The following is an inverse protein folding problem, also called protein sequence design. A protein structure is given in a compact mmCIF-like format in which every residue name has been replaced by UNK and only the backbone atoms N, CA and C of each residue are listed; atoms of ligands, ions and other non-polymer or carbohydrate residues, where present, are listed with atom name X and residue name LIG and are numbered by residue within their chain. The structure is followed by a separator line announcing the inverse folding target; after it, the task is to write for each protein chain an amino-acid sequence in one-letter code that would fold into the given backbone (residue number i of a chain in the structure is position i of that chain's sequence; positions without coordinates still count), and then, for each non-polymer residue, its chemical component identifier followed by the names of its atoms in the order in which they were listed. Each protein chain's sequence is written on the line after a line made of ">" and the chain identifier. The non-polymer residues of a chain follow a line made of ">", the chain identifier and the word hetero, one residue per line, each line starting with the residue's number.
data_IF_901683668279
#
_entry.id   IF_901683668279
#
_cell.length_a   1.000
_cell.length_b   1.000
_cell.length_c   1.000
_cell.angle_alpha   90.00
_cell.angle_beta   90.00
_cell.angle_gamma   90.00
#
_symmetry.space_group_name_H-M   'P 1'
#
loop_
_entity.id
_entity.type
_entity.pdbx_description
1 polymer ?
#
# COMPACT_ATOMS: atom_id res chain seq x y z
N UNK A 1 -7.06 -27.44 -10.28
CA UNK A 1 -6.29 -28.04 -11.53
C UNK A 1 -5.42 -28.89 -11.50
N UNK A 2 -5.13 -30.33 -11.83
CA UNK A 2 -4.25 -31.62 -10.92
C UNK A 2 -2.86 -30.55 -12.23
N UNK A 3 -1.75 -31.59 -11.76
CA UNK A 3 -0.60 -31.35 -12.83
C UNK A 3 -0.12 -31.80 -13.57
N UNK A 4 -1.41 -32.98 -13.93
CA UNK A 4 -1.40 -33.59 -15.26
C UNK A 4 -2.61 -33.25 -16.43
N UNK A 5 -3.98 -32.39 -15.49
CA UNK A 5 -4.54 -31.69 -16.66
C UNK A 5 -3.88 -30.50 -16.91
N UNK A 6 -3.40 -29.71 -16.19
CA UNK A 6 -2.42 -28.44 -16.97
C UNK A 6 -1.43 -29.01 -17.51
N UNK A 7 -0.72 -29.79 -17.67
CA UNK A 7 0.13 -30.29 -18.77
C UNK A 7 -0.42 -31.00 -20.32
N UNK A 8 -1.47 -31.43 -20.06
CA UNK A 8 -2.44 -31.77 -21.39
C UNK A 8 -2.79 -30.94 -22.13
N UNK A 9 -3.77 -29.66 -21.29
CA UNK A 9 -3.68 -28.71 -21.95
C UNK A 9 -2.88 -27.50 -22.61
N UNK A 10 -1.33 -27.55 -21.03
CA UNK A 10 -0.64 -26.95 -21.95
C UNK A 10 0.17 -27.53 -23.03
N UNK A 11 -0.10 -28.31 -23.44
CA UNK A 11 0.85 -29.31 -24.59
C UNK A 11 -0.71 -29.37 -25.63
N UNK A 12 -1.98 -28.52 -25.57
CA UNK A 12 -2.74 -28.42 -26.37
C UNK A 12 -3.96 -30.26 -27.06
N UNK A 13 -3.32 -31.19 -25.92
CA UNK A 13 -4.14 -32.26 -26.37
C UNK A 13 -5.55 -32.23 -26.03
N UNK A 14 -5.55 -31.24 -24.48
CA UNK A 14 -7.47 -30.96 -24.29
C UNK A 14 -7.32 -29.72 -24.38
N UNK A 15 -8.66 -29.13 -24.51
CA UNK A 15 -8.64 -27.89 -25.07
C UNK A 15 -8.66 -26.86 -23.71
N UNK A 16 -8.16 -25.65 -23.51
CA UNK A 16 -8.57 -24.75 -22.90
C UNK A 16 -10.21 -23.93 -22.41
N UNK A 17 -9.86 -23.63 -21.38
CA UNK A 17 -10.72 -22.88 -21.01
C UNK A 17 -11.17 -21.73 -21.76
N UNK A 18 -10.51 -20.51 -22.00
CA UNK A 18 -10.22 -19.31 -22.46
C UNK A 18 -8.81 -18.91 -23.24
N UNK A 19 -9.38 -18.88 -24.43
CA UNK A 19 -8.20 -18.34 -25.82
C UNK A 19 -8.22 -16.98 -25.98
N UNK A 20 -7.55 -16.04 -24.74
CA UNK A 20 -7.69 -14.27 -25.55
C UNK A 20 -7.08 -14.38 -26.65
N UNK A 21 -7.19 -13.88 -27.34
CA UNK A 21 -6.55 -13.76 -29.16
C UNK A 21 -6.57 -12.18 -29.47
N UNK A 22 -5.10 -11.76 -30.54
CA UNK A 22 -4.77 -11.01 -31.15
C UNK A 22 -4.47 -9.56 -30.15
N UNK A 23 -3.84 -9.95 -28.99
CA UNK A 23 -2.93 -9.64 -28.14
C UNK A 23 -1.92 -9.47 -28.36
N UNK A 24 -1.30 -7.86 -27.89
CA UNK A 24 -0.20 -7.02 -27.79
C UNK A 24 0.48 -7.45 -26.40
N UNK A 25 1.10 -8.25 -25.92
CA UNK A 25 1.00 -9.31 -24.82
C UNK A 25 2.55 -7.98 -24.37
N UNK A 26 2.44 -7.43 -22.95
CA UNK A 26 3.33 -6.95 -22.50
C UNK A 26 4.13 -8.06 -21.78
N UNK A 27 5.51 -8.77 -22.16
CA UNK A 27 6.14 -9.51 -21.38
C UNK A 27 7.01 -9.00 -20.62
N UNK A 28 6.88 -8.82 -19.65
CA UNK A 28 7.76 -8.29 -18.36
C UNK A 28 8.66 -9.18 -17.84
N UNK A 29 8.77 -10.28 -18.57
CA UNK A 29 10.05 -11.24 -18.01
C UNK A 29 10.80 -10.58 -19.16
N UNK A 30 10.64 -10.67 -20.42
CA UNK A 30 11.80 -10.81 -21.60
C UNK A 30 11.92 -8.94 -22.30
N UNK A 31 11.26 -8.53 -21.51
CA UNK A 31 11.02 -6.68 -21.99
C UNK A 31 10.24 -6.38 -23.21
N UNK A 32 9.61 -7.38 -23.69
CA UNK A 32 9.45 -7.38 -24.96
C UNK A 32 8.01 -7.00 -25.33
N UNK A 33 7.24 -5.91 -26.43
CA UNK A 33 6.10 -6.26 -26.40
C UNK A 33 5.81 -7.01 -27.89
N UNK A 34 5.06 -8.34 -28.12
CA UNK A 34 4.43 -8.92 -28.83
C UNK A 34 3.24 -9.55 -29.18
N UNK A 35 3.01 -9.51 -30.63
CA UNK A 35 1.93 -10.00 -30.85
C UNK A 35 1.54 -11.87 -30.50
N UNK A 36 0.97 -12.36 -29.97
CA UNK A 36 0.20 -13.67 -29.71
C UNK A 36 -1.01 -13.70 -29.22
N UNK A 37 -1.69 -15.45 -29.29
CA UNK A 37 -2.91 -15.65 -28.28
C UNK A 37 -2.27 -15.96 -26.62
N UNK A 38 -3.28 -15.75 -25.72
CA UNK A 38 -2.63 -16.22 -24.63
C UNK A 38 -3.69 -17.50 -24.38
N UNK A 39 -3.20 -18.25 -24.04
CA UNK A 39 -4.73 -19.89 -23.20
C UNK A 39 -4.34 -19.66 -21.77
N UNK A 40 -6.11 -20.27 -21.32
CA UNK A 40 -5.89 -19.66 -19.63
C UNK A 40 -7.13 -21.34 -19.73
N UNK A 41 -6.83 -21.72 -18.61
CA UNK A 41 -7.19 -23.05 -17.81
C UNK A 41 -7.63 -22.66 -16.38
N UNK A 42 -8.71 -22.89 -16.11
CA UNK A 42 -9.04 -22.53 -14.78
C UNK A 42 -8.30 -21.19 -14.33
N UNK A 43 -7.38 -21.31 -13.25
CA UNK A 43 -6.83 -19.54 -12.85
C UNK A 43 -5.75 -19.56 -13.38
N UNK A 44 -5.10 -20.72 -14.49
CA UNK A 44 -3.63 -20.52 -14.97
C UNK A 44 -3.79 -19.96 -16.22
N UNK A 45 -2.56 -19.55 -16.80
CA UNK A 45 -1.87 -19.64 -17.83
C UNK A 45 -1.46 -20.30 -18.24
N UNK A 46 -1.38 -21.18 -19.17
CA UNK A 46 -0.77 -22.68 -19.97
C UNK A 46 -0.27 -22.60 -21.41
N UNK A 47 -0.37 -21.61 -21.48
CA UNK A 47 0.09 -21.07 -23.08
C UNK A 47 0.24 -20.05 -23.74
N UNK A 48 1.38 -19.98 -24.71
CA UNK A 48 0.90 -18.67 -25.84
C UNK A 48 1.19 -19.25 -27.13
N UNK A 49 0.30 -18.72 -27.91
CA UNK A 49 0.31 -19.07 -29.48
C UNK A 49 -1.54 -19.50 -29.60
N UNK A 50 -1.39 -20.76 -30.41
CA UNK A 50 -2.69 -20.92 -31.13
C UNK A 50 -3.06 -22.52 -30.24
N UNK A 51 -3.98 -21.92 -29.61
CA UNK A 51 -4.94 -23.28 -29.07
C UNK A 51 -6.09 -23.44 -28.99
N UNK A 52 -6.56 -24.91 -29.02
CA UNK A 52 -8.28 -24.49 -28.79
C UNK A 52 -8.57 -24.34 -27.44
N UNK A 53 -9.62 -23.80 -27.62
CA UNK A 53 -10.52 -23.20 -26.57
C UNK A 53 -11.89 -23.45 -26.64
N UNK A 54 -12.80 -23.66 -24.96
CA UNK A 54 -14.29 -23.43 -25.34
C UNK A 54 -14.62 -22.35 -25.60
N UNK A 55 -13.73 -20.90 -24.47
CA UNK A 55 -14.30 -19.74 -24.99
C UNK A 55 -12.96 -19.18 -26.13
N UNK A 56 -13.37 -18.30 -26.82
CA UNK A 56 -12.39 -16.88 -27.53
C UNK A 56 -12.93 -15.77 -27.29
N UNK A 57 -11.91 -15.08 -27.04
CA UNK A 57 -12.04 -13.51 -26.90
C UNK A 57 -11.27 -12.67 -27.82
N UNK A 58 -11.82 -12.30 -29.03
CA UNK A 58 -10.67 -11.25 -29.63
C UNK A 58 -10.85 -9.90 -28.94
N UNK A 59 -9.50 -9.58 -28.73
CA UNK A 59 -8.52 -8.76 -28.09
C UNK A 59 -8.41 -7.10 -28.65
N UNK A 60 -8.62 -7.85 -30.25
CA UNK A 60 -8.38 -6.32 -31.44
C UNK A 60 -7.56 -5.67 -31.56
N UNK A 61 -6.13 -6.65 -31.02
CA UNK A 61 -4.82 -5.74 -30.80
C UNK A 61 -4.92 -5.30 -29.50
N UNK A 62 -5.67 -4.63 -28.82
CA UNK A 62 -5.37 -4.50 -27.58
C UNK A 62 -4.35 -5.00 -26.62
N UNK A 63 -3.17 -3.99 -25.77
CA UNK A 63 -2.33 -4.80 -25.28
C UNK A 63 -3.06 -5.23 -24.21
N UNK A 64 -2.07 -6.20 -23.72
CA UNK A 64 -2.19 -7.66 -22.86
C UNK A 64 -1.02 -7.76 -21.65
N UNK A 65 -1.25 -7.25 -20.28
CA UNK A 65 -0.24 -6.95 -19.43
C UNK A 65 -0.73 -8.05 -18.25
N UNK A 66 0.21 -8.09 -17.20
CA UNK A 66 -0.21 -8.11 -15.86
C UNK A 66 -0.79 -7.74 -15.17
N UNK A 67 -1.87 -8.21 -14.44
CA UNK A 67 -2.23 -7.15 -13.28
C UNK A 67 -1.64 -6.77 -12.62
N UNK A 68 -2.12 -5.47 -12.33
CA UNK A 68 -1.20 -4.13 -11.65
C UNK A 68 -1.02 -4.97 -9.97
N UNK A 69 -0.24 -4.41 -9.11
CA UNK A 69 -0.18 -4.66 -7.61
C UNK A 69 0.23 -3.17 -6.83
N UNK A 70 -0.60 -2.74 -5.90
CA UNK A 70 0.38 -2.17 -4.95
C UNK A 70 1.49 -2.51 -4.01
N UNK A 71 2.40 -2.06 -4.02
CA UNK A 71 3.28 -2.76 -3.25
C UNK A 71 3.08 -2.52 -1.42
N UNK A 72 2.59 -1.73 -1.04
CA UNK A 72 2.79 -0.30 0.09
C UNK A 72 1.33 0.28 0.03
N UNK A 73 -0.06 -0.16 1.13
CA UNK A 73 -1.05 0.62 1.12
C UNK A 73 -1.57 0.66 2.48
N UNK A 74 -2.24 1.80 3.25
CA UNK A 74 -3.16 1.58 3.97
C UNK A 74 -4.84 1.53 3.79
N UNK A 75 -5.74 0.61 2.95
CA UNK A 75 -6.75 0.90 2.64
C UNK A 75 -7.72 1.28 3.95
N UNK A 76 -7.58 1.70 5.02
CA UNK A 76 -8.18 2.20 6.08
C UNK A 76 -8.29 3.84 5.64
N UNK A 77 -6.87 4.72 4.93
CA UNK A 77 -6.89 5.64 4.73
C UNK A 77 -7.66 6.18 3.47
N UNK A 78 -8.50 5.05 2.96
CA UNK A 78 -9.70 5.29 1.64
C UNK A 78 -10.65 5.69 2.13
N UNK A 79 -11.02 5.23 3.66
CA UNK A 79 -12.11 5.22 4.47
C UNK A 79 -13.41 4.20 3.95
N UNK A 80 -12.96 3.24 3.30
CA UNK A 80 -13.32 2.58 2.63
C UNK A 80 -13.36 0.96 3.24
N UNK A 81 -14.02 0.02 3.27
CA UNK A 81 -13.85 -1.59 3.59
C UNK A 81 -13.41 -2.09 2.26
N UNK A 82 -12.28 -3.34 2.56
CA UNK A 82 -11.97 -4.07 1.59
C UNK A 82 -12.53 -4.33 0.20
N UNK A 83 -14.00 -4.94 0.30
CA UNK A 83 -14.88 -5.17 -0.74
C UNK A 83 -15.26 -3.44 -1.76
N UNK A 84 -15.05 -2.67 -0.87
CA UNK A 84 -15.36 -1.31 -1.30
C UNK A 84 -14.37 -0.76 -2.20
N UNK A 85 -12.80 -1.00 -1.82
CA UNK A 85 -12.18 -0.77 -2.14
C UNK A 85 -11.60 -1.19 -3.64
N UNK A 86 -12.07 -2.69 -2.91
CA UNK A 86 -11.67 -3.84 -4.44
C UNK A 86 -12.75 -3.19 -5.56
N UNK A 87 -13.89 -2.53 -5.38
CA UNK A 87 -14.74 -2.14 -6.07
C UNK A 87 -14.10 -0.82 -7.08
N UNK A 88 -13.33 0.05 -6.55
CA UNK A 88 -13.18 1.19 -6.89
C UNK A 88 -11.45 1.04 -7.65
N UNK A 89 -10.67 -0.19 -7.37
CA UNK A 89 -9.26 -0.44 -7.65
C UNK A 89 -9.02 -1.68 -8.85
N UNK A 90 -10.21 -2.37 -8.60
CA UNK A 90 -9.68 -3.73 -9.20
C UNK A 90 -10.61 -3.24 -11.16
N UNK A 91 -11.36 -2.34 -11.32
CA UNK A 91 -11.82 -1.32 -12.45
C UNK A 91 -10.49 -0.74 -13.64
N UNK A 92 -9.43 -0.64 -12.43
CA UNK A 92 -8.17 0.72 -12.83
C UNK A 92 -7.34 -0.37 -12.67
N UNK A 93 -7.51 -2.01 -13.20
CA UNK A 93 -6.36 -2.94 -13.20
C UNK A 93 -5.55 -3.44 -12.23
N UNK A 94 -5.99 -3.36 -10.79
CA UNK A 94 -4.80 -3.45 -9.56
C UNK A 94 -6.03 -4.46 -9.10
N UNK A 95 -5.16 -5.64 -9.27
CA UNK A 95 -5.42 -7.22 -8.79
C UNK A 95 -4.59 -7.31 -7.65
N UNK A 96 -3.80 -6.95 -7.12
CA UNK A 96 -3.29 -7.54 -5.72
C UNK A 96 -2.94 -5.84 -5.16
N UNK A 97 -2.81 -6.55 -3.81
CA UNK A 97 -1.92 -4.95 -2.65
C UNK A 97 -1.75 -5.53 -1.79
N UNK A 98 -0.55 -5.33 -1.12
CA UNK A 98 0.26 -5.62 0.39
C UNK A 98 -0.35 -4.38 0.73
N UNK A 99 -1.15 -4.88 2.01
CA UNK A 99 -1.38 -4.26 2.74
C UNK A 99 -0.43 -4.07 4.02
N UNK A 100 -0.56 -2.55 5.02
CA UNK A 100 -0.07 -2.57 6.10
C UNK A 100 -1.46 -2.25 7.24
N UNK A 101 -2.21 -2.95 7.54
CA UNK A 101 -3.65 -2.44 8.61
C UNK A 101 -2.87 -2.03 9.74
N UNK A 102 -2.01 -1.27 9.86
CA UNK A 102 -1.46 -1.00 11.36
C UNK A 102 -2.40 0.49 11.89
N UNK A 103 -3.26 0.92 11.20
CA UNK A 103 -4.27 2.29 11.27
C UNK A 103 -6.01 1.37 12.42
N UNK A 104 -6.10 0.16 11.53
CA UNK A 104 -7.20 -0.55 12.53
C UNK A 104 -6.78 -1.98 13.65
N UNK A 105 -4.98 -1.57 13.66
CA UNK A 105 -4.51 -2.49 14.59
C UNK A 105 -4.36 -1.80 15.80
N UNK A 106 -3.63 -0.27 15.55
CA UNK A 106 -3.83 0.92 16.48
C UNK A 106 -4.87 0.80 17.34
N UNK A 107 -6.35 0.60 16.69
CA UNK A 107 -7.63 0.87 17.32
C UNK A 107 -7.95 -0.52 18.03
N UNK A 108 -8.13 -1.85 17.28
CA UNK A 108 -8.41 -2.78 17.68
C UNK A 108 -7.57 -4.16 17.98
N UNK A 109 -6.22 -3.82 17.73
CA UNK A 109 -5.43 -5.02 18.27
C UNK A 109 -6.00 -6.33 17.21
N UNK A 110 -5.52 -7.22 17.66
CA UNK A 110 -5.44 -8.86 16.37
C UNK A 110 -7.11 -8.38 15.92
N UNK A 111 -7.77 -7.84 16.90
CA UNK A 111 -9.47 -7.83 15.78
C UNK A 111 -9.60 -6.88 15.42
N UNK A 112 -8.48 -6.05 14.65
CA UNK A 112 -8.70 -5.29 13.55
C UNK A 112 -7.88 -6.18 12.35
N UNK A 113 -6.84 -6.89 12.72
CA UNK A 113 -6.04 -7.26 12.07
C UNK A 113 -6.95 -8.72 11.31
N UNK A 114 -7.48 -9.44 12.34
CA UNK A 114 -8.43 -10.78 11.89
C UNK A 114 -9.88 -9.78 11.03
N UNK A 115 -10.22 -8.66 11.31
CA UNK A 115 -11.03 -8.32 10.38
C UNK A 115 -10.75 -8.07 8.90
N UNK A 116 -9.30 -7.50 8.71
CA UNK A 116 -8.96 -7.20 7.69
C UNK A 116 -8.72 -8.48 6.78
N UNK A 117 -8.01 -9.19 7.57
CA UNK A 117 -8.26 -10.71 6.89
C UNK A 117 -9.14 -11.62 6.25
N UNK A 118 -10.40 -11.74 7.29
CA UNK A 118 -11.68 -12.00 6.70
C UNK A 118 -12.62 -10.98 5.81
N UNK A 119 -12.61 -9.66 5.61
CA UNK A 119 -12.80 -9.21 4.95
C UNK A 119 -11.95 -8.82 3.42
N UNK A 120 -11.23 -9.45 3.56
CA UNK A 120 -10.15 -9.65 1.98
C UNK A 120 -10.88 -10.69 1.24
N UNK A 121 -11.40 -11.82 2.01
CA UNK A 121 -11.81 -12.98 1.39
C UNK A 121 -13.31 -12.58 0.48
N UNK A 122 -13.41 -13.31 -0.56
CA UNK A 122 -14.42 -13.15 -1.74
C UNK A 122 -14.85 -11.95 -2.35
N UNK A 123 -13.46 -11.27 -2.49
CA UNK A 123 -13.20 -10.42 -3.54
C UNK A 123 -12.63 -10.50 -4.76
N UNK A 124 -12.52 -9.71 -5.83
CA UNK A 124 -11.86 -9.92 -6.96
C UNK A 124 -10.73 -9.66 -6.77
N UNK A 125 -10.07 -9.05 -5.49
CA UNK A 125 -8.63 -8.39 -5.27
C UNK A 125 -8.29 -9.19 -4.54
N UNK A 126 -6.72 -9.50 -4.45
CA UNK A 126 -5.85 -10.72 -3.73
C UNK A 126 -5.19 -9.39 -2.55
N UNK A 127 -5.12 -9.67 -1.54
CA UNK A 127 -4.95 -9.00 -0.04
C UNK A 127 -4.10 -9.42 0.58
N UNK A 128 -2.31 -9.22 0.28
CA UNK A 128 -1.38 -9.53 1.33
C UNK A 128 -1.48 -8.58 2.09
N UNK A 129 -0.79 -8.93 3.79
CA UNK A 129 -0.81 -8.56 4.11
C UNK A 129 0.66 -8.35 5.29
N UNK A 130 1.32 -7.14 5.68
CA UNK A 130 2.14 -7.47 6.23
C UNK A 130 1.42 -6.88 7.33
N UNK A 131 2.00 -7.66 9.20
CA UNK A 131 2.16 -7.66 10.34
C UNK A 131 2.62 -6.35 10.65
N UNK A 132 1.35 -5.32 11.87
CA UNK A 132 1.38 -3.90 11.91
C UNK A 132 2.45 -4.00 12.88
N UNK A 133 3.94 -3.12 13.12
CA UNK A 133 4.97 -3.69 13.39
C UNK A 133 4.80 -2.70 14.48
N UNK A 134 4.57 -1.50 14.77
CA UNK A 134 4.49 -0.40 15.62
C UNK A 134 3.24 0.23 16.16
N UNK A 135 2.75 -0.69 17.02
CA UNK A 135 1.72 -0.19 17.44
C UNK A 135 1.71 -0.38 19.22
N UNK A 136 1.19 0.25 20.21
CA UNK A 136 1.32 2.02 19.46
C UNK A 136 3.16 2.28 18.69
N UNK A 137 3.14 3.61 18.20
CA UNK A 137 4.31 4.24 17.37
C UNK A 137 5.11 4.67 18.19
N UNK A 138 4.77 4.98 19.63
CA UNK A 138 5.56 5.71 20.60
C UNK A 138 4.84 5.36 22.10
N UNK A 139 5.58 5.27 22.96
CA UNK A 139 4.92 5.47 24.37
C UNK A 139 4.61 6.99 24.97
N UNK A 140 4.55 7.79 23.77
CA UNK A 140 4.18 9.33 24.57
C UNK A 140 2.56 9.02 23.95
N UNK A 141 1.86 8.20 23.40
CA UNK A 141 0.45 8.75 23.33
C UNK A 141 -0.80 7.08 23.78
N UNK A 142 -1.61 7.47 23.70
CA UNK A 142 -2.77 6.05 24.30
C UNK A 142 -3.88 5.42 22.80
N UNK A 143 -2.76 4.34 22.56
CA UNK A 143 -3.58 3.59 21.62
C UNK A 143 -4.40 2.41 22.59
N UNK A 144 -5.69 1.95 21.25
CA UNK A 144 -6.27 0.85 21.53
C UNK A 144 -6.16 -0.40 21.82
N UNK A 145 -4.97 -0.40 21.39
CA UNK A 145 -4.07 -2.07 21.79
C UNK A 145 -2.37 -1.49 21.49
N UNK A 146 -1.81 -2.53 21.94
CA UNK A 146 -0.11 -2.61 22.12
C UNK A 146 -0.26 -4.03 21.28
N UNK A 147 0.72 -4.16 20.65
CA UNK A 147 0.77 -5.44 20.02
C UNK A 147 2.50 -5.99 20.05
N UNK A 148 2.80 -6.91 20.77
CA UNK A 148 4.27 -7.79 20.68
C UNK A 148 4.68 -8.28 19.89
N UNK A 149 5.79 -8.94 19.34
CA UNK A 149 6.45 -10.35 18.46
C UNK A 149 5.13 -11.71 18.95
N UNK A 150 4.83 -11.77 20.17
CA UNK A 150 4.19 -12.64 20.50
C UNK A 150 2.50 -13.31 20.16
N UNK A 151 2.15 -11.87 19.82
CA UNK A 151 0.97 -11.58 19.55
C UNK A 151 0.41 -11.66 17.81
N UNK A 152 2.19 -11.43 17.32
CA UNK A 152 2.15 -11.39 15.82
C UNK A 152 2.33 -12.54 15.34
N UNK A 153 3.27 -13.40 15.56
CA UNK A 153 3.74 -14.60 15.88
C UNK A 153 2.85 -15.87 14.93
N UNK A 154 1.59 -15.96 15.75
CA UNK A 154 0.73 -16.85 14.98
C UNK A 154 0.53 -16.55 13.85
N UNK A 155 0.34 -15.51 12.99
CA UNK A 155 -0.40 -14.86 12.38
C UNK A 155 1.19 -15.25 10.87
N UNK A 156 1.90 -15.24 11.18
CA UNK A 156 3.12 -15.42 10.37
C UNK A 156 3.26 -16.46 9.16
N UNK A 157 2.52 -17.64 9.85
CA UNK A 157 2.47 -18.86 9.16
C UNK A 157 1.09 -18.65 8.48
N UNK A 158 0.48 -17.99 8.30
CA UNK A 158 -0.68 -17.19 7.37
C UNK A 158 -0.29 -17.12 5.68
N UNK A 159 -0.96 -17.97 4.68
CA UNK A 159 -0.59 -17.94 3.83
C UNK A 159 -0.59 -16.61 2.99
N UNK A 160 -1.41 -16.15 3.30
CA UNK A 160 -1.47 -13.96 2.64
C UNK A 160 -0.67 -13.33 3.58
N UNK A 161 0.08 -13.51 4.53
CA UNK A 161 0.53 -13.15 5.18
C UNK A 161 2.23 -13.01 4.97
N UNK A 162 3.15 -12.00 4.22
CA UNK A 162 4.36 -11.85 3.63
C UNK A 162 5.44 -11.41 4.41
N UNK A 163 4.88 -11.12 5.57
CA UNK A 163 5.86 -10.02 6.39
C UNK A 163 5.56 -9.37 7.56
N UNK A 164 6.27 -8.41 7.95
CA UNK A 164 6.06 -7.40 9.01
C UNK A 164 6.13 -6.16 8.43
N UNK A 165 5.14 -5.40 8.59
CA UNK A 165 5.49 -4.22 7.83
C UNK A 165 6.08 -3.08 8.05
N UNK A 166 6.04 -1.79 7.79
CA UNK A 166 6.47 -0.58 7.91
C UNK A 166 7.19 -0.65 9.03
N UNK A 167 8.73 -0.79 9.63
CA UNK A 167 9.53 -0.87 10.90
C UNK A 167 9.79 1.16 10.88
N UNK A 168 8.63 1.34 11.54
CA UNK A 168 8.60 2.95 11.58
C UNK A 168 9.60 3.86 12.45
N UNK A 169 9.57 2.55 14.08
CA UNK A 169 10.57 2.77 14.93
C UNK A 169 11.88 2.07 14.49
N UNK A 170 12.63 2.79 13.94
CA UNK A 170 13.72 3.25 13.02
C UNK A 170 14.41 3.41 14.44
N UNK A 171 14.80 4.59 15.47
CA UNK A 171 15.01 4.56 16.47
C UNK A 171 15.04 3.60 17.22
N UNK A 172 14.32 2.71 17.76
CA UNK A 172 13.94 1.55 18.81
C UNK A 172 15.00 0.31 17.96
N UNK A 173 15.12 -0.08 16.78
CA UNK A 173 15.96 -0.49 16.33
C UNK A 173 17.61 -0.16 16.30
N UNK A 174 18.09 1.23 16.28
CA UNK A 174 19.10 1.84 16.17
C UNK A 174 19.63 1.41 18.53
N UNK A 175 19.11 2.24 19.03
CA UNK A 175 18.55 2.08 20.22
C UNK A 175 18.78 0.27 21.05
N UNK A 176 18.95 -0.51 20.04
CA UNK A 176 18.80 -1.95 20.19
C UNK A 176 17.40 -2.20 21.33
N UNK A 177 16.38 -1.45 21.33
CA UNK A 177 15.03 -1.90 22.28
C UNK A 177 14.81 -3.66 21.76
N UNK A 178 14.77 -3.70 23.10
CA UNK A 178 14.11 -5.22 22.96
C UNK A 178 12.94 -5.58 22.48
N UNK A 179 12.04 -4.91 22.62
CA UNK A 179 10.15 -5.53 22.07
C UNK A 179 10.42 -4.93 20.77
N UNK A 180 11.28 -4.22 19.51
CA UNK A 180 11.33 -3.65 18.76
C UNK A 180 12.35 -5.06 17.67
N UNK A 181 13.47 -5.08 18.35
CA UNK A 181 14.40 -6.45 17.77
C UNK A 181 13.45 -7.45 17.86
N UNK A 182 13.01 -8.17 18.61
CA UNK A 182 12.15 -9.42 19.07
C UNK A 182 10.73 -9.56 17.87
N UNK A 183 10.30 -8.16 17.06
CA UNK A 183 9.31 -7.90 16.35
C UNK A 183 10.14 -7.94 14.56
N UNK A 184 11.56 -8.11 14.69
CA UNK A 184 12.28 -8.08 14.07
C UNK A 184 12.44 -9.60 13.43
N UNK A 185 12.92 -9.98 14.68
CA UNK A 185 13.85 -11.88 14.50
C UNK A 185 12.46 -12.32 14.30
N UNK A 186 11.30 -12.62 14.30
CA UNK A 186 10.09 -13.60 14.38
C UNK A 186 9.82 -13.57 12.91
N UNK A 187 10.58 -12.16 12.26
CA UNK A 187 10.16 -12.12 10.73
C UNK A 187 11.15 -12.31 9.75
N UNK A 188 12.91 -13.08 10.51
CA UNK A 188 13.82 -13.39 9.37
C UNK A 188 13.79 -13.90 8.10
N UNK A 189 12.67 -15.13 8.33
CA UNK A 189 12.65 -15.90 6.75
C UNK A 189 11.51 -15.36 6.35
N UNK A 190 10.85 -13.66 6.41
CA UNK A 190 9.66 -13.32 5.16
C UNK A 190 10.33 -11.97 5.32
N UNK A 191 9.08 -10.84 4.56
CA UNK A 191 9.99 -9.74 4.57
C UNK A 191 9.67 -8.72 6.23
N UNK A 192 10.20 -7.89 5.74
CA UNK A 192 10.38 -6.72 7.20
C UNK A 192 10.23 -4.94 6.01
N UNK A 193 9.37 -4.42 5.68
CA UNK A 193 9.22 -3.39 5.14
C UNK A 193 9.91 -1.92 6.11
N UNK A 194 10.37 -1.08 5.67
CA UNK A 194 11.08 0.10 6.16
C UNK A 194 10.11 1.26 6.15
N UNK A 195 10.34 1.88 7.39
CA UNK A 195 10.21 3.34 7.24
C UNK A 195 11.02 3.83 7.96
N UNK A 196 11.71 4.87 7.38
CA UNK A 196 13.27 5.55 7.88
C UNK A 196 13.60 6.41 7.03
N UNK A 197 12.53 7.66 7.06
CA UNK A 197 12.37 9.11 6.79
C UNK A 197 14.22 9.92 7.29
N UNK A 198 14.97 9.98 6.00
CA UNK A 198 16.52 11.07 5.84
C UNK A 198 17.37 10.03 6.74
N UNK A 199 17.22 8.63 7.03
CA UNK A 199 17.57 7.79 8.09
C UNK A 199 18.94 8.23 6.77
N UNK A 200 20.48 8.28 7.03
CA UNK A 200 21.58 7.94 6.46
C UNK A 200 22.82 7.68 7.15
N UNK A 201 23.77 7.12 6.41
CA UNK A 201 25.10 6.59 6.96
C UNK A 201 24.90 5.41 7.61
N UNK A 202 25.44 5.56 8.93
CA UNK A 202 25.99 4.13 9.28
C UNK A 202 25.14 3.93 10.42
N UNK A 203 23.88 4.55 10.56
CA UNK A 203 22.75 4.32 11.23
C UNK A 203 21.95 3.48 10.61
N UNK A 204 21.84 4.14 8.67
CA UNK A 204 21.11 3.47 7.77
C UNK A 204 21.69 1.94 7.52
N UNK A 205 23.08 2.01 7.84
CA UNK A 205 23.85 0.69 7.18
C UNK A 205 23.15 -0.41 8.66
N UNK A 206 22.42 0.44 9.77
CA UNK A 206 22.24 -0.53 10.72
C UNK A 206 20.91 -1.01 10.55
N UNK A 207 20.02 -0.21 10.39
CA UNK A 207 18.85 -0.33 10.18
C UNK A 207 18.27 -1.52 8.93
N UNK A 208 19.09 -1.77 7.71
CA UNK A 208 19.05 -2.01 7.00
C UNK A 208 20.17 -3.88 7.38
N UNK A 209 21.11 -3.51 8.42
CA UNK A 209 21.89 -4.45 8.26
C UNK A 209 21.00 -5.60 9.64
N UNK A 210 19.83 -4.86 10.13
CA UNK A 210 18.68 -5.75 11.17
C UNK A 210 17.53 -6.47 10.07
N UNK A 211 17.77 -6.22 9.18
CA UNK A 211 17.19 -7.12 8.11
C UNK A 211 15.87 -6.41 7.82
N UNK A 212 15.64 -4.87 7.75
CA UNK A 212 14.56 -4.11 7.07
C UNK A 212 15.08 -4.28 5.02
N UNK A 213 14.26 -4.18 4.16
CA UNK A 213 14.84 -4.60 3.23
C UNK A 213 14.17 -3.34 1.86
N UNK A 214 12.99 -2.65 2.64
CA UNK A 214 12.36 -1.70 1.39
C UNK A 214 12.24 -0.56 2.63
N UNK A 215 12.33 0.46 1.56
CA UNK A 215 11.50 1.95 1.84
C UNK A 215 10.66 2.35 1.06
N UNK A 216 9.69 3.15 1.89
CA UNK A 216 8.68 4.44 1.28
C UNK A 216 9.01 5.98 1.45
N UNK A 217 9.56 5.57 2.59
CA UNK A 217 9.66 7.36 2.67
C UNK A 217 11.25 8.26 2.35
N UNK A 218 11.60 7.69 1.02
CA UNK A 218 12.46 8.86 0.20
C UNK A 218 11.82 10.10 -0.15
N UNK A 219 11.91 11.13 0.35
CA UNK A 219 11.75 12.42 -0.03
C UNK A 219 12.55 13.20 -1.57
N UNK A 220 13.88 12.25 -1.42
CA UNK A 220 15.02 13.18 -2.34
C UNK A 220 15.84 12.01 -2.92
N UNK A 221 15.90 12.16 -4.16
CA UNK A 221 16.64 11.22 -5.07
C UNK A 221 17.87 10.92 -4.56
N UNK A 222 18.76 11.59 -3.59
CA UNK A 222 20.40 11.56 -2.84
C UNK A 222 19.80 10.12 -2.03
N UNK A 223 18.81 10.67 -0.74
CA UNK A 223 18.03 9.87 0.30
C UNK A 223 17.78 8.32 -0.87
N UNK A 224 17.22 8.27 -1.97
CA UNK A 224 16.39 7.10 -2.52
C UNK A 224 17.95 6.44 -2.91
N UNK A 225 18.98 7.18 -3.37
CA UNK A 225 20.09 6.01 -3.67
C UNK A 225 20.65 5.55 -2.98
N UNK A 226 21.50 6.32 -2.29
CA UNK A 226 21.90 5.86 -0.69
C UNK A 226 21.26 4.72 -0.64
N UNK A 227 19.99 4.39 -0.09
CA UNK A 227 19.04 3.48 0.66
C UNK A 227 19.33 2.05 -0.53
N UNK A 228 19.30 2.51 -2.00
CA UNK A 228 19.45 1.26 -3.15
C UNK A 228 21.12 0.76 -3.25
N UNK A 229 21.36 1.78 -3.03
CA UNK A 229 23.08 1.59 -2.57
C UNK A 229 23.62 0.27 -1.48
N UNK A 230 22.70 0.42 -0.56
CA UNK A 230 23.02 -0.39 0.38
C UNK A 230 22.16 -1.43 0.50
N UNK A 231 21.34 -1.64 -0.73
CA UNK A 231 20.13 -3.36 -0.96
C UNK A 231 18.96 -2.77 -0.61
N UNK A 232 17.99 -1.87 -0.40
CA UNK A 232 16.85 -1.27 0.32
C UNK A 232 16.15 -2.07 -1.55
N UNK A 233 14.94 -1.89 -1.49
CA UNK A 233 14.08 -2.10 -2.40
C UNK A 233 13.53 -0.85 -2.36
N UNK A 234 13.05 0.29 -3.18
CA UNK A 234 12.75 1.69 -3.50
C UNK A 234 11.21 1.31 -3.52
N UNK A 235 10.20 1.76 -2.56
CA UNK A 235 8.71 1.96 -3.01
C UNK A 235 8.53 3.24 -3.60
N UNK A 236 8.78 3.92 -4.69
CA UNK A 236 8.27 5.06 -5.21
C UNK A 236 6.53 5.67 -5.01
N UNK A 237 6.09 6.08 -4.06
CA UNK A 237 5.16 6.23 -3.42
C UNK A 237 4.12 7.55 -4.34
N UNK A 238 3.15 7.30 -4.28
CA UNK A 238 2.28 8.51 -5.46
C UNK A 238 0.77 8.90 -4.52
N UNK A 239 0.49 9.10 -3.44
CA UNK A 239 -0.25 9.19 -2.19
C UNK A 239 -1.48 10.61 -2.28
N UNK A 240 -1.94 11.21 -1.22
CA UNK A 240 -3.03 11.79 -1.01
C UNK A 240 -2.00 12.98 -0.28
N UNK A 241 -1.01 12.80 0.67
CA UNK A 241 -0.18 13.44 1.26
C UNK A 241 1.49 13.62 0.95
N UNK A 242 2.14 12.70 0.11
CA UNK A 242 3.09 12.01 -0.15
C UNK A 242 3.00 12.02 -2.04
N UNK A 243 4.09 13.14 -2.48
CA UNK A 243 3.98 13.30 -4.05
C UNK A 243 5.33 12.65 -4.24
N UNK A 244 6.29 11.82 -4.33
CA UNK A 244 7.28 11.24 -4.61
C UNK A 244 7.76 10.76 -6.01
N UNK A 245 6.98 10.58 -6.48
CA UNK A 245 7.29 9.53 -7.91
C UNK A 245 8.03 10.73 -9.02
N UNK A 246 7.35 11.88 -9.37
CA UNK A 246 8.17 12.45 -9.98
C UNK A 246 10.07 12.76 -9.93
N UNK A 247 9.69 13.13 -8.33
CA UNK A 247 11.13 13.54 -7.52
C UNK A 247 11.68 12.41 -7.79
N UNK A 248 11.43 11.01 -7.52
CA UNK A 248 12.50 10.18 -7.55
C UNK A 248 12.27 9.27 -8.85
N UNK A 249 11.20 8.95 -10.07
CA UNK A 249 11.43 8.52 -11.07
C UNK A 249 13.08 8.23 -11.65
N UNK A 250 13.79 9.59 -11.76
CA UNK A 250 14.88 9.58 -12.28
C UNK A 250 15.58 8.52 -11.50
N UNK A 251 15.23 8.16 -10.26
CA UNK A 251 16.29 7.33 -9.91
C UNK A 251 16.28 5.89 -10.76
N UNK A 252 15.32 5.63 -11.52
CA UNK A 252 15.30 4.37 -12.18
C UNK A 252 15.92 4.41 -13.13
N UNK A 253 16.86 3.29 -13.91
CA UNK A 253 17.39 2.98 -14.83
C UNK A 253 17.30 1.48 -15.12
N UNK A 254 17.14 1.05 -16.48
CA UNK A 254 17.42 -0.24 -16.96
C UNK A 254 17.84 -1.28 -16.33
N UNK A 255 19.15 -0.98 -15.46
CA UNK A 255 19.96 -1.98 -14.49
C UNK A 255 19.50 -2.26 -13.25
N UNK A 256 18.66 -1.34 -12.83
CA UNK A 256 18.18 -1.28 -11.21
C UNK A 256 16.46 -1.30 -11.27
N UNK A 257 15.93 -0.92 -12.24
CA UNK A 257 14.73 -1.30 -12.18
C UNK A 257 13.52 -2.11 -11.34
N UNK A 258 14.33 -3.67 -11.32
CA UNK A 258 13.79 -4.75 -10.49
C UNK A 258 13.79 -4.02 -9.36
N UNK A 259 14.63 -3.58 -8.17
CA UNK A 259 15.11 -2.97 -7.17
C UNK A 259 13.61 -1.63 -7.08
N UNK A 260 13.14 -1.28 -8.12
CA UNK A 260 12.02 0.13 -7.22
C UNK A 260 10.58 -0.48 -7.90
N UNK A 261 9.52 -0.50 -6.92
CA UNK A 261 8.31 -0.63 -7.55
C UNK A 261 7.44 0.73 -7.33
N UNK A 262 6.30 0.73 -7.45
CA UNK A 262 5.23 1.59 -7.14
C UNK A 262 4.04 1.42 -5.87
N UNK A 263 3.81 2.06 -5.05
CA UNK A 263 3.09 2.48 -3.83
C UNK A 263 1.81 3.07 -3.74
N UNK A 264 0.84 3.30 -2.98
CA UNK A 264 0.46 4.20 -2.89
C UNK A 264 0.23 5.21 -1.35
N UNK A 265 0.87 4.25 -0.54
CA UNK A 265 0.90 4.65 0.65
C UNK A 265 -0.65 4.83 0.99
N UNK A 266 -1.00 6.39 1.66
CA UNK A 266 -1.96 6.79 1.94
C UNK A 266 -2.58 7.55 0.84
N UNK A 267 -3.82 7.12 0.22
CA UNK A 267 -4.85 7.39 -0.59
C UNK A 267 -6.07 7.44 -0.09
N UNK A 268 -6.89 8.79 0.21
CA UNK A 268 -8.15 9.01 0.38
C UNK A 268 -9.48 8.86 -1.05
N UNK A 269 -10.03 9.09 -0.63
CA UNK A 269 -11.33 8.31 -1.21
C UNK A 269 -11.27 9.44 -2.88
N UNK A 270 -11.34 10.88 -2.37
CA UNK A 270 -11.49 11.69 -3.77
C UNK A 270 -10.13 11.56 -4.32
N UNK A 271 -8.96 11.43 -4.18
CA UNK A 271 -7.77 11.09 -4.96
C UNK A 271 -8.28 9.67 -5.89
N UNK A 272 -8.86 8.44 -5.06
CA UNK A 272 -8.80 7.51 -6.22
C UNK A 272 -9.99 7.61 -6.79
N UNK A 273 -11.07 8.04 -6.80
CA UNK A 273 -11.88 8.41 -7.78
C UNK A 273 -11.43 9.90 -8.40
N UNK A 274 -11.02 10.31 -8.70
CA UNK A 274 -10.45 11.76 -9.72
C UNK A 274 -9.13 11.72 -10.52
N UNK A 275 -8.07 10.50 -9.66
CA UNK A 275 -6.83 10.46 -10.17
C UNK A 275 -6.52 9.34 -10.75
N UNK A 276 -7.11 7.70 -9.69
CA UNK A 276 -6.58 6.48 -9.89
C UNK A 276 -5.92 5.86 -8.63
N UNK A 277 -5.61 4.75 -9.21
CA UNK A 277 -4.76 4.13 -8.65
C UNK A 277 -3.03 3.69 -9.19
N UNK A 278 -2.80 2.61 -9.30
CA UNK A 278 -1.64 2.05 -9.62
C UNK A 278 -1.52 2.42 -11.10
N UNK A 279 -2.68 2.31 -11.60
CA UNK A 279 -2.67 2.97 -13.10
C UNK A 279 -2.13 4.30 -13.72
N UNK A 280 -2.47 4.75 -12.85
CA UNK A 280 -2.26 6.74 -12.89
C UNK A 280 -0.90 6.53 -12.78
N UNK A 281 -0.02 6.01 -11.42
CA UNK A 281 1.46 5.83 -11.23
C UNK A 281 1.92 5.38 -12.49
N UNK A 282 1.46 4.60 -13.56
CA UNK A 282 2.02 3.58 -14.35
C UNK A 282 1.96 5.00 -15.64
N UNK A 283 0.42 5.20 -15.40
CA UNK A 283 0.78 6.59 -16.81
C UNK A 283 1.52 7.71 -16.80
N UNK A 284 1.84 8.05 -15.22
CA UNK A 284 2.27 9.11 -14.96
C UNK A 284 3.69 8.60 -15.45
N UNK A 285 4.43 7.62 -14.87
CA UNK A 285 5.70 7.35 -15.50
C UNK A 285 6.02 7.65 -16.90
N UNK A 286 5.28 7.07 -17.17
CA UNK A 286 5.50 6.74 -18.80
C UNK A 286 5.30 8.30 -19.28
N UNK A 287 4.58 9.23 -19.02
CA UNK A 287 4.44 10.42 -19.34
C UNK A 287 5.76 11.16 -18.91
N UNK A 288 6.39 10.99 -17.93
CA UNK A 288 7.43 11.32 -17.84
C UNK A 288 8.81 10.98 -18.11
N UNK A 289 8.58 10.15 -18.95
CA UNK A 289 9.59 9.29 -20.33
C UNK A 289 10.35 8.31 -19.86
N UNK A 290 9.52 7.30 -18.66
CA UNK A 290 9.79 5.99 -18.42
C UNK A 290 9.33 5.09 -19.31
N UNK A 291 10.52 3.72 -19.49
CA UNK A 291 10.19 3.01 -20.54
C UNK A 291 8.74 2.46 -19.99
N UNK A 292 7.76 2.12 -21.16
CA UNK A 292 6.55 1.95 -20.72
C UNK A 292 6.68 0.07 -20.12
N UNK A 293 7.63 -0.64 -20.49
CA UNK A 293 7.17 -2.11 -20.09
C UNK A 293 8.02 -1.95 -18.88
N UNK A 294 9.34 -1.05 -18.66
CA UNK A 294 9.64 -0.88 -17.00
C UNK A 294 8.93 -0.48 -16.15
N UNK A 295 7.41 0.33 -16.50
CA UNK A 295 6.78 0.91 -15.80
C UNK A 295 5.87 0.00 -15.19
N UNK A 296 5.66 -0.91 -16.34
CA UNK A 296 4.53 -2.14 -16.03
C UNK A 296 5.37 -3.39 -14.94
N UNK A 297 6.81 -3.35 -15.02
CA UNK A 297 7.48 -3.97 -14.34
C UNK A 297 7.51 -3.88 -12.75
N UNK A 298 7.50 -2.53 -12.69
CA UNK A 298 7.49 -1.91 -11.42
C UNK A 298 6.05 -2.08 -10.92
N UNK A 299 5.07 -2.44 -11.68
CA UNK A 299 3.61 -2.16 -11.07
C UNK A 299 2.85 -4.13 -10.89
N UNK A 300 4.03 -4.98 -11.67
CA UNK A 300 3.63 -6.17 -11.72
C UNK A 300 4.49 -7.51 -10.57
N UNK A 301 5.90 -7.48 -11.82
CA UNK A 301 7.09 -8.45 -11.44
C UNK A 301 7.98 -8.28 -9.85
N UNK A 302 7.86 -6.83 -10.21
CA UNK A 302 9.19 -5.91 -9.41
C UNK A 302 8.54 -6.43 -7.57
N UNK A 303 7.11 -6.23 -7.47
CA UNK A 303 6.36 -6.60 -6.11
C UNK A 303 6.65 -8.00 -5.98
N UNK A 304 5.96 -8.67 -7.26
CA UNK A 304 5.44 -10.37 -6.99
C UNK A 304 7.34 -10.93 -6.13
N UNK A 305 8.35 -10.42 -7.13
CA UNK A 305 9.50 -10.90 -6.91
C UNK A 305 9.87 -10.65 -5.55
N UNK A 306 9.85 -9.32 -4.97
CA UNK A 306 10.09 -8.65 -3.76
C UNK A 306 9.21 -9.27 -2.56
N UNK A 307 8.18 -9.38 -2.60
CA UNK A 307 7.30 -10.60 -1.68
C UNK A 307 7.12 -11.93 -1.91
N UNK A 308 7.64 -12.52 -2.87
CA UNK A 308 7.73 -14.15 -3.15
C UNK A 308 6.51 -14.52 -3.54
N UNK A 309 5.56 -13.93 -4.20
CA UNK A 309 4.41 -14.51 -4.83
C UNK A 309 4.77 -14.66 -6.07
N UNK A 310 5.27 -16.01 -5.78
CA UNK A 310 5.88 -16.60 -7.06
C UNK A 310 5.06 -16.71 -7.97
N UNK A 311 3.75 -17.20 -8.80
CA UNK A 311 2.81 -17.74 -9.52
C UNK A 311 2.03 -15.89 -10.20
N UNK A 312 2.59 -14.66 -9.43
CA UNK A 312 1.84 -13.34 -9.81
C UNK A 312 2.59 -13.05 -10.85
N UNK A 313 2.23 -12.20 -11.21
CA UNK A 313 2.71 -10.66 -11.86
C UNK A 313 3.73 -10.81 -13.38
N UNK A 314 3.19 -11.88 -13.97
CA UNK A 314 3.74 -12.51 -15.34
C UNK A 314 2.51 -12.72 -16.28
N UNK A 315 3.03 -12.54 -17.98
CA UNK A 315 2.11 -13.53 -18.69
C UNK A 315 3.14 -14.61 -18.81
N UNK A 316 3.04 -15.86 -18.61
CA UNK A 316 4.04 -16.78 -18.72
C UNK A 316 3.08 -18.25 -18.42
N UNK A 317 3.07 -19.67 -18.72
CA UNK A 317 2.91 -20.98 -18.47
C UNK A 317 2.89 -20.97 -17.03
N UNK A 318 2.03 -21.54 -16.12
CA UNK A 318 2.33 -21.57 -14.58
C UNK A 318 2.00 -19.90 -14.22
N UNK A 319 2.13 -19.16 -14.46
CA UNK A 319 1.58 -17.88 -13.66
C UNK A 319 -0.30 -17.89 -13.55
N UNK A 320 -0.65 -17.37 -12.70
CA UNK A 320 -2.04 -16.78 -12.92
C UNK A 320 -2.55 -16.02 -13.66
N UNK A 321 -3.53 -16.02 -14.23
CA UNK A 321 -4.38 -15.28 -15.11
C UNK A 321 -4.90 -14.18 -14.57
N UNK A 322 -4.53 -13.42 -13.88
CA UNK A 322 -4.50 -11.75 -13.17
C UNK A 322 -4.02 -11.33 -14.59
N UNK A 323 -4.39 -10.54 -15.15
CA UNK A 323 -4.44 -9.70 -16.37
C UNK A 323 -5.47 -8.15 -16.98
N UNK A 324 -4.59 -7.02 -17.51
CA UNK A 324 -5.14 -6.37 -17.46
C UNK A 324 -5.11 -5.81 -19.38
N UNK A 325 -6.04 -5.31 -19.35
CA UNK A 325 -6.32 -4.99 -21.00
C UNK A 325 -6.74 -3.65 -21.28
N UNK A 326 -6.03 -2.43 -22.15
CA UNK A 326 -5.55 -1.60 -22.37
C UNK A 326 -5.25 -0.96 -23.92
N UNK A 327 -5.97 0.25 -24.00
CA UNK A 327 -6.16 0.84 -25.63
C UNK A 327 -4.32 0.98 -25.93
N UNK A 328 -3.47 1.64 -25.41
CA UNK A 328 -2.16 2.01 -25.71
C UNK A 328 -1.73 2.71 -25.08
N UNK A 329 -0.36 2.71 -25.27
CA UNK A 329 0.64 3.66 -24.35
C UNK A 329 0.48 5.15 -23.72
N UNK A 330 -0.42 5.73 -24.72
CA UNK A 330 -0.40 7.14 -24.32
C UNK A 330 -1.53 7.46 -23.85
N UNK A 331 -3.23 6.73 -23.73
CA UNK A 331 -3.83 6.99 -23.59
C UNK A 331 -4.48 6.65 -22.15
N UNK A 332 -3.56 5.02 -22.33
CA UNK A 332 -3.81 3.86 -21.41
C UNK A 332 -5.08 3.83 -20.04
N UNK A 333 -5.99 3.41 -21.22
CA UNK A 333 -7.52 3.23 -20.81
C UNK A 333 -7.56 1.89 -20.54
N UNK A 334 -8.35 1.32 -19.33
CA UNK A 334 -8.09 0.72 -18.95
C UNK A 334 -9.44 -0.37 -19.22
N UNK A 335 -9.51 -1.48 -20.37
CA UNK A 335 -10.74 -2.19 -20.84
C UNK A 335 -11.36 -2.84 -20.24
N UNK A 336 -10.47 -4.18 -20.12
CA UNK A 336 -10.77 -5.01 -19.12
C UNK A 336 -9.64 -5.79 -17.98
N UNK A 337 -10.37 -6.59 -17.04
CA UNK A 337 -9.29 -7.15 -16.11
C UNK A 337 -10.14 -8.11 -15.78
N UNK A 338 -9.01 -8.99 -15.93
CA UNK A 338 -9.30 -10.80 -15.68
C UNK A 338 -8.43 -11.00 -13.67
N UNK A 339 -9.28 -11.67 -13.17
CA UNK A 339 -8.94 -12.26 -12.09
C UNK A 339 -8.80 -13.78 -12.31
N UNK A 340 -7.72 -14.36 -11.88
CA UNK A 340 -7.77 -15.86 -11.93
C UNK A 340 -8.06 -16.61 -12.56
N UNK A 341 -8.20 -15.69 -14.02
CA UNK A 341 -8.59 -15.99 -15.41
C UNK A 341 -10.29 -15.98 -15.70
N UNK A 342 -11.10 -14.89 -15.10
CA UNK A 342 -12.31 -14.75 -15.19
C UNK A 342 -12.25 -12.99 -15.31
N UNK A 343 -13.00 -12.69 -16.09
CA UNK A 343 -12.85 -11.15 -16.43
C UNK A 343 -14.14 -10.63 -15.34
N UNK A 344 -13.42 -9.70 -14.26
CA UNK A 344 -13.85 -8.88 -13.43
C UNK A 344 -14.26 -7.47 -13.10
N UNK A 345 -13.55 -7.09 -14.13
CA UNK A 345 -14.39 -5.70 -14.46
C UNK A 345 -14.16 -5.47 -16.23
N UNK A 346 -15.38 -4.74 -16.68
CA UNK A 346 -14.96 -3.55 -18.44
C UNK A 346 -15.86 -2.15 -17.98
N UNK A 347 -14.80 -1.46 -18.89
CA UNK A 347 -14.80 -0.32 -19.00
C UNK A 347 -15.18 0.69 -17.78
N UNK A 348 -13.98 0.19 -16.26
CA UNK A 348 -14.10 1.34 -15.65
C UNK A 348 -15.34 0.60 -14.40
N UNK A 349 -16.11 -0.24 -15.12
CA UNK A 349 -17.22 -1.02 -13.98
C UNK A 349 -16.53 -2.24 -13.27
N UNK A 350 -16.80 -2.52 -12.26
CA UNK A 350 -16.69 -4.59 -12.11
C UNK A 350 -17.89 -4.73 -12.07
N UNK A 351 -17.40 -6.38 -12.72
CA UNK A 351 -19.14 -7.10 -12.96
C UNK A 351 -19.28 -8.08 -11.26
N UNK A 352 -20.69 -8.29 -11.44
CA UNK A 352 -20.87 -8.72 -10.49
C UNK A 352 -20.36 -10.37 -10.50
N UNK A 353 -19.99 -10.48 -8.92
CA UNK A 353 -19.41 -11.54 -8.42
C UNK A 353 -20.14 -13.06 -7.95
N UNK A 354 -19.81 -14.19 -8.57
CA UNK A 354 -20.60 -15.45 -7.69
C UNK A 354 -20.68 -15.66 -6.73
N UNK A 355 -19.47 -15.23 -6.14
CA UNK A 355 -19.46 -15.32 -4.56
C UNK A 355 -19.68 -13.70 -3.64
N UNK A 356 -20.37 -13.10 -3.00
CA UNK A 356 -20.18 -12.23 -2.29
C UNK A 356 -19.59 -11.64 -1.19
N UNK A 357 -18.60 -10.58 -1.17
CA UNK A 357 -18.01 -10.50 0.43
C UNK A 357 -19.09 -10.55 1.45
N UNK A 358 -18.75 -10.83 2.84
CA UNK A 358 -19.88 -11.20 3.79
C UNK A 358 -19.48 -10.31 4.36
N UNK A 359 -20.30 -9.42 5.49
CA UNK A 359 -20.03 -8.26 6.40
C UNK A 359 -19.41 -9.07 7.66
N UNK A 360 -18.11 -8.78 7.79
CA UNK A 360 -17.94 -9.03 8.63
C UNK A 360 -18.09 -8.03 9.88
N UNK A 361 -18.27 -8.44 11.27
CA UNK A 361 -18.95 -7.69 12.07
C UNK A 361 -17.70 -6.96 13.26
N UNK A 362 -17.53 -6.04 13.32
CA UNK A 362 -16.63 -4.98 14.16
C UNK A 362 -17.20 -4.75 15.45
N UNK A 363 -16.74 -4.19 16.37
CA UNK A 363 -16.93 -3.46 18.09
C UNK A 363 -16.90 -2.23 17.27
N UNK A 364 -17.89 -1.35 18.06
CA UNK A 364 -17.55 0.27 17.95
C UNK A 364 -16.42 0.21 18.80
N UNK A 365 -15.55 1.51 18.37
CA UNK A 365 -14.37 2.09 18.43
C UNK A 365 -14.55 3.18 19.47
N UNK A 366 -15.54 4.22 19.73
CA UNK A 366 -15.79 5.48 20.49
C UNK A 366 -16.03 4.67 21.76
N UNK A 367 -14.91 4.92 22.35
CA UNK A 367 -14.95 4.60 24.07
C UNK A 367 -14.46 6.13 24.89
N UNK A 368 -15.30 7.18 24.91
CA UNK A 368 -14.71 8.21 25.31
C UNK A 368 -15.46 8.98 26.88
N UNK A 369 -14.97 9.31 27.83
CA UNK A 369 -15.41 10.05 28.69
C UNK A 369 -15.91 11.19 28.38
N UNK A 370 -17.48 11.32 29.09
CA UNK A 370 -18.28 12.54 28.69
C UNK A 370 -17.74 13.81 28.59
N UNK A 371 -17.32 14.43 27.58
CA UNK A 371 -16.95 15.64 27.61
C UNK A 371 -17.39 17.18 27.64
N UNK A 372 -17.04 18.03 28.36
CA UNK A 372 -17.46 19.42 28.79
C UNK A 372 -16.37 20.36 28.14
N UNK A 373 -17.24 21.59 28.42
CA UNK A 373 -16.48 22.87 28.24
C UNK A 373 -15.02 23.45 28.59
N UNK A 374 -14.89 22.45 29.76
CA UNK A 374 -14.00 22.82 30.38
C UNK A 374 -12.97 21.92 30.55
N UNK A 375 -12.57 20.86 29.79
CA UNK A 375 -11.65 19.56 29.14
C UNK A 375 -11.24 20.63 27.87
N UNK A 376 -11.31 21.54 27.43
CA UNK A 376 -10.69 22.40 26.52
C UNK A 376 -9.89 23.87 27.38
N UNK A 377 -9.71 23.65 28.04
CA UNK A 377 -9.31 25.26 29.37
C UNK A 377 -8.13 24.76 29.31
N UNK A 378 -7.12 26.07 28.90
CA UNK A 378 -5.46 25.97 28.71
C UNK A 378 -5.13 26.60 30.05
N UNK A 379 -4.87 26.62 31.71
CA UNK A 379 -4.56 27.86 32.24
C UNK A 379 -3.80 29.02 31.82
N UNK A 380 -2.99 30.40 31.53
CA UNK A 380 -2.63 30.98 31.29
C UNK A 380 -1.55 31.12 32.65
N UNK A 381 -0.47 30.23 32.09
CA UNK A 381 1.01 30.39 33.11
C UNK A 381 1.76 30.89 33.01
N UNK A 382 1.84 31.79 31.83
CA UNK A 382 2.65 32.46 31.33
C UNK A 382 2.37 33.20 30.04
N UNK A 383 3.16 34.01 29.46
CA UNK A 383 3.18 34.70 28.08
C UNK A 383 3.54 33.94 26.86
N UNK A 384 4.23 33.15 26.74
CA UNK A 384 5.12 32.82 25.79
C UNK A 384 4.28 31.18 25.69
N UNK A 385 3.86 30.30 25.08
CA UNK A 385 4.05 28.58 24.49
C UNK A 385 4.49 28.06 23.27
N UNK A 386 4.98 26.87 23.47
CA UNK A 386 5.33 26.16 22.33
C UNK A 386 4.00 26.04 21.00
N UNK A 387 4.05 26.33 20.25
CA UNK A 387 3.36 26.04 19.12
C UNK A 387 3.71 25.22 17.88
N UNK A 388 2.63 24.27 17.73
CA UNK A 388 3.56 23.46 16.18
C UNK A 388 3.13 24.36 14.89
N UNK A 389 4.07 24.58 14.71
CA UNK A 389 3.89 25.32 13.19
C UNK A 389 4.27 23.94 12.03
N UNK A 390 2.78 24.35 11.24
CA UNK A 390 2.79 23.05 9.68
C UNK A 390 3.64 23.94 8.95
N UNK A 391 4.10 22.91 8.07
CA UNK A 391 5.15 22.85 7.27
C UNK A 391 3.95 22.98 5.62
N UNK A 392 3.61 23.92 5.13
CA UNK A 392 2.75 23.89 3.84
C UNK A 392 3.28 22.25 3.08
N UNK A 393 2.39 21.26 2.97
CA UNK A 393 2.60 20.46 2.15
C UNK A 393 3.55 19.30 2.48
N UNK A 394 3.79 19.35 3.72
CA UNK A 394 4.59 18.16 4.23
C UNK A 394 4.09 17.92 5.70
N UNK A 395 4.40 16.42 5.83
CA UNK A 395 4.35 15.33 7.04
C UNK A 395 4.79 16.49 8.42
N UNK A 396 6.69 17.04 8.42
CA UNK A 396 7.22 17.72 9.43
C UNK A 396 6.31 18.81 10.00
N UNK A 397 6.71 19.03 11.46
CA UNK A 397 6.39 20.18 12.09
C UNK A 397 7.66 20.88 12.21
N UNK A 398 7.44 21.90 12.60
CA UNK A 398 8.38 22.91 13.66
C UNK A 398 7.97 23.03 14.74
N UNK A 399 9.08 23.18 15.64
CA UNK A 399 8.46 23.49 17.12
C UNK A 399 8.84 25.24 17.01
N UNK A 400 7.61 26.26 17.17
CA UNK A 400 7.62 27.56 17.58
C UNK A 400 7.53 27.66 19.01
N UNK A 401 7.38 28.64 19.13
CA UNK A 401 7.69 29.76 20.48
C UNK A 401 6.52 31.05 20.25
N UNK A 402 5.21 31.26 20.94
CA UNK A 402 4.60 32.45 20.21
C UNK A 402 3.86 32.83 21.75
N UNK A 403 3.12 34.33 21.56
CA UNK A 403 3.04 34.53 22.82
C UNK A 403 1.29 34.40 22.51
N UNK A 404 0.74 33.96 23.45
CA UNK A 404 -0.47 33.57 23.43
C UNK A 404 -1.42 34.28 23.68
N UNK A 405 -2.74 34.21 23.44
CA UNK A 405 -3.96 35.33 23.64
C UNK A 405 -4.58 34.81 24.77
N UNK A 406 -4.54 35.59 25.49
CA UNK A 406 -5.20 35.00 26.96
C UNK A 406 -6.22 35.97 27.44
N UNK A 407 -7.71 34.91 27.55
CA UNK A 407 -8.90 35.92 27.84
C UNK A 407 -9.24 34.98 29.25
N UNK A 408 -9.54 36.09 30.26
CA UNK A 408 -9.96 35.09 31.55
C UNK A 408 -9.11 34.17 32.43
N UNK A 409 -7.95 34.53 32.30
CA UNK A 409 -7.16 33.34 32.97
C UNK A 409 -6.36 32.16 31.85
N UNK A 410 -7.16 32.64 30.71
CA UNK A 410 -6.83 31.01 29.99
C UNK A 410 -6.28 31.41 28.70
N UNK A 411 -5.50 30.48 28.18
CA UNK A 411 -4.51 30.71 26.62
C UNK A 411 -6.21 29.82 25.88
N UNK A 412 -6.12 31.29 24.83
CA UNK A 412 -7.23 30.49 23.84
C UNK A 412 -6.69 31.06 22.51
N UNK A 413 -7.42 30.22 21.17
CA UNK A 413 -6.95 30.60 20.04
C UNK A 413 -6.85 32.11 19.28
N UNK A 414 -5.72 32.54 18.74
CA UNK A 414 -5.79 33.70 17.86
C UNK A 414 -5.59 33.54 16.47
N UNK A 415 -6.93 33.37 16.04
CA UNK A 415 -6.94 33.37 14.56
C UNK A 415 -6.15 34.00 13.80
N UNK A 416 -6.46 35.25 14.13
CA UNK A 416 -5.48 37.08 13.73
C UNK A 416 -3.93 36.64 13.39
N UNK A 417 -3.55 35.97 14.28
CA UNK A 417 -1.89 35.75 14.02
C UNK A 417 -2.04 34.13 13.98
N UNK A 418 -3.21 33.24 13.28
CA UNK A 418 -3.11 31.45 12.70
C UNK A 418 -2.68 30.59 13.99
N UNK A 419 -2.97 31.73 15.21
CA UNK A 419 -2.62 30.11 16.17
C UNK A 419 -4.09 29.47 17.05
N UNK A 420 -4.62 28.55 16.67
CA UNK A 420 -5.23 27.76 17.26
C UNK A 420 -4.94 26.97 18.14
N UNK A 421 -5.98 26.68 19.00
CA UNK A 421 -6.17 25.53 20.11
C UNK A 421 -6.03 23.96 19.20
N UNK A 422 -5.09 23.53 19.60
CA UNK A 422 -5.32 21.40 18.91
C UNK A 422 -6.11 20.96 20.28
N UNK A 423 -6.45 19.90 20.55
CA UNK A 423 -7.16 19.14 21.46
C UNK A 423 -7.49 17.45 20.83
N UNK A 424 -6.31 16.64 21.50
CA UNK A 424 -6.19 15.28 21.46
C UNK A 424 -7.00 14.44 22.35
N UNK A 425 -7.79 13.92 22.43
CA UNK A 425 -8.88 13.05 23.48
C UNK A 425 -8.54 11.64 22.94
N UNK A 426 -8.44 11.04 23.91
CA UNK A 426 -8.29 9.62 24.22
C UNK A 426 -9.11 8.96 24.13
N UNK A 427 -10.02 7.87 23.27
CA UNK A 427 -10.88 7.54 22.60
C UNK A 427 -11.32 6.81 23.15
N UNK A 428 -10.55 5.62 23.36
CA UNK A 428 -10.20 4.06 23.05
C UNK A 428 -10.69 3.44 25.17
N UNK A 429 -10.58 4.32 25.84
CA UNK A 429 -10.28 3.66 27.21
C UNK A 429 -11.75 4.76 28.22
N UNK A 430 -11.74 5.47 27.94
CA UNK A 430 -12.26 6.36 28.80
C UNK A 430 -11.43 7.24 29.83
N UNK A 431 -10.14 7.26 29.90
CA UNK A 431 -9.42 7.49 30.76
C UNK A 431 -9.73 9.12 30.95
N UNK A 432 -10.00 9.58 30.21
CA UNK A 432 -10.42 11.21 30.25
C UNK A 432 -8.77 12.10 30.14
N UNK A 433 -7.61 11.41 29.36
CA UNK A 433 -7.13 11.77 29.16
C UNK A 433 -7.17 13.06 27.73
N UNK A 434 -6.96 14.30 28.05
CA UNK A 434 -6.52 15.22 27.00
C UNK A 434 -5.23 15.67 26.85
N UNK A 435 -5.27 15.65 25.94
CA UNK A 435 -3.77 16.32 25.19
C UNK A 435 -3.78 17.73 24.87
N UNK A 436 -3.81 19.28 25.75
CA UNK A 436 -3.81 20.62 24.85
C UNK A 436 -2.87 21.14 24.38
N UNK A 437 -2.78 21.87 23.32
CA UNK A 437 -1.69 22.63 22.72
C UNK A 437 -2.19 23.91 21.65
N UNK A 438 -1.01 24.08 20.50
CA UNK A 438 -1.58 25.14 20.23
C UNK A 438 -0.62 24.61 18.72
N UNK A 439 -1.01 25.25 17.64
CA UNK A 439 -0.92 25.03 15.67
C UNK A 439 -1.10 26.44 15.34
N UNK A 440 -0.15 26.67 14.67
CA UNK A 440 -0.03 27.77 13.79
C UNK A 440 0.21 26.96 12.11
N UNK A 441 -0.22 27.61 11.35
CA UNK A 441 -0.21 27.39 9.89
C UNK A 441 -1.41 26.87 9.04
N UNK A 442 -2.74 27.19 9.54
CA UNK A 442 -4.03 26.25 9.19
C UNK A 442 -4.59 27.48 7.91
N UNK A 443 -4.53 28.18 8.56
CA UNK A 443 -5.07 29.87 8.06
C UNK A 443 -6.28 29.76 7.89
N UNK A 444 -7.24 29.47 8.81
CA UNK A 444 -8.60 29.08 9.11
C UNK A 444 -8.98 30.54 9.93
#
# INVERSE_FOLDING_TARGET
>A
MELDELIQVARGEVEADLLLKNARVVNVLSGEVYETNVAIAGSWIVGLGDYRAREEMDLRGHYLCPGFMDAHIHIESTMLTVPEFARAVVPLGTTAVVIDPHEIANVLGLDGIRYMMESSKYNPLSVFIMLPSCVPSTDLETAGARLMDYDLSPFLNEEWVTGVAEMMNYPGVLAQDPDTLAKLRIAEDKRIDGHAPGLSGRDLCAYVGAGVRSDHECTILEEAREKLRLGMYIMIRQGSTAHNLADLLPLVTPENARRCMFCTDDINPAMLQDVGHINALIKQAIDLGLDPVTAIQMATINPAEYFALRDLGAIAPGYRADLVVFDDFEHFTIEKVFRGGRLVAEKGQMLPQEQRPRPVPIRSSMNVRRIMPGDFAIPARGRQARVIGLVPGQLVTRTLWAEVKTLDGYAVSDPERDILKLAVIERHQASGNTGLGFVQGFHL
#
